data_IF_771072145090
#
_entry.id   IF_771072145090
#
_cell.length_a   1.000
_cell.length_b   1.000
_cell.length_c   1.000
_cell.angle_alpha   90.00
_cell.angle_beta   90.00
_cell.angle_gamma   90.00
#
_symmetry.space_group_name_H-M   'P 1'
#
loop_
_entity.id
_entity.type
_entity.pdbx_description
1 polymer ?
#
# COMPACT_ATOMS: atom_id res chain seq x y z
N UNK A 1 -22.61 -34.56 27.20
CA UNK A 1 -21.88 -33.69 26.10
C UNK A 1 -22.26 -32.55 25.53
N UNK A 2 -21.94 -31.22 26.06
CA UNK A 2 -22.26 -30.07 25.68
C UNK A 2 -21.10 -28.99 25.35
N UNK A 3 -19.60 -29.44 26.18
CA UNK A 3 -18.42 -28.76 26.29
C UNK A 3 -17.43 -29.05 24.92
N UNK A 4 -17.75 -30.60 24.79
CA UNK A 4 -17.28 -31.36 23.73
C UNK A 4 -17.83 -30.87 22.73
N UNK A 5 -18.94 -30.89 22.23
CA UNK A 5 -19.69 -29.87 21.08
C UNK A 5 -18.83 -28.47 20.47
N UNK A 6 -18.85 -28.12 21.86
CA UNK A 6 -18.64 -26.16 22.24
C UNK A 6 -17.23 -26.33 21.48
N UNK A 7 -16.51 -27.23 21.88
CA UNK A 7 -14.81 -27.08 21.83
C UNK A 7 -14.60 -27.40 19.89
N UNK A 8 -15.33 -28.42 19.49
CA UNK A 8 -15.22 -28.61 18.22
C UNK A 8 -15.63 -27.36 17.47
N UNK A 9 -17.07 -26.94 17.68
CA UNK A 9 -17.27 -25.42 17.15
C UNK A 9 -15.99 -24.54 16.87
N UNK A 10 -15.36 -24.27 18.53
CA UNK A 10 -14.16 -23.00 18.67
C UNK A 10 -13.32 -23.68 17.41
N UNK A 11 -12.71 -24.49 17.57
CA UNK A 11 -11.29 -25.21 16.61
C UNK A 11 -12.17 -24.90 15.27
N UNK A 12 -12.77 -25.41 14.97
CA UNK A 12 -13.43 -25.27 13.53
C UNK A 12 -13.80 -23.72 12.79
N UNK A 13 -14.07 -23.37 13.67
CA UNK A 13 -14.26 -21.24 13.51
C UNK A 13 -12.85 -20.65 13.31
N UNK A 14 -11.72 -21.27 14.54
CA UNK A 14 -10.46 -20.70 14.42
C UNK A 14 -9.66 -21.38 13.22
N UNK A 15 -9.68 -22.58 12.91
CA UNK A 15 -9.00 -23.18 11.66
C UNK A 15 -9.25 -22.62 10.50
N UNK A 16 -10.78 -22.53 10.12
CA UNK A 16 -11.71 -21.32 9.02
C UNK A 16 -11.06 -19.79 9.19
N UNK A 17 -10.91 -19.12 10.16
CA UNK A 17 -10.51 -18.08 10.19
C UNK A 17 -8.99 -17.84 10.17
N UNK A 18 -8.22 -19.14 9.91
CA UNK A 18 -6.44 -19.04 9.58
C UNK A 18 -7.00 -18.80 8.15
N UNK A 19 -7.74 -19.94 7.41
CA UNK A 19 -7.60 -20.00 6.33
C UNK A 19 -7.77 -18.67 5.24
N UNK A 20 -8.94 -17.97 5.78
CA UNK A 20 -9.10 -16.63 5.00
C UNK A 20 -8.06 -15.18 5.49
N UNK A 21 -6.72 -15.56 5.80
CA UNK A 21 -5.74 -14.93 5.80
C UNK A 21 -4.96 -14.46 4.44
N UNK A 22 -6.10 -14.56 3.20
CA UNK A 22 -5.77 -14.02 1.93
C UNK A 22 -4.72 -12.47 2.13
N UNK A 23 -3.33 -13.10 1.61
CA UNK A 23 -2.37 -12.03 1.17
C UNK A 23 -3.21 -10.94 0.96
N UNK A 24 -3.32 -9.91 1.70
CA UNK A 24 -3.50 -8.38 1.68
C UNK A 24 -2.62 -7.47 1.00
N UNK A 25 -1.93 -7.71 -0.04
CA UNK A 25 -1.28 -6.39 -0.54
C UNK A 25 -2.28 -5.49 -0.89
N UNK A 26 -1.75 -4.09 -0.29
CA UNK A 26 -2.82 -3.17 -0.18
C UNK A 26 -3.41 -2.83 -1.55
N UNK A 27 -5.21 -2.54 -1.35
CA UNK A 27 -5.24 -1.89 -2.73
C UNK A 27 -5.36 -0.65 -3.13
N UNK A 28 -3.82 -1.11 -4.00
CA UNK A 28 -3.24 -0.06 -4.75
C UNK A 28 -4.06 0.01 -5.79
N UNK A 29 -4.33 1.60 -6.45
CA UNK A 29 -5.26 1.66 -7.58
C UNK A 29 -4.33 2.78 -7.94
N UNK A 30 -4.32 3.21 -9.57
CA UNK A 30 -3.82 4.30 -9.93
C UNK A 30 -4.74 5.56 -9.97
N UNK A 31 -5.83 5.24 -9.72
CA UNK A 31 -7.34 6.46 -9.49
C UNK A 31 -7.76 6.52 -7.90
N UNK A 32 -6.61 6.35 -7.30
CA UNK A 32 -6.61 6.09 -5.74
C UNK A 32 -7.46 7.79 -4.96
N UNK A 33 -6.68 8.89 -6.03
CA UNK A 33 -7.21 10.18 -5.44
C UNK A 33 -7.89 10.72 -6.50
N UNK A 34 -8.63 10.15 -7.36
CA UNK A 34 -9.12 10.99 -8.85
C UNK A 34 -10.48 11.48 -7.82
N UNK A 35 -11.27 11.10 -6.83
CA UNK A 35 -12.50 11.69 -6.32
C UNK A 35 -12.04 12.47 -5.16
N UNK A 36 -10.49 12.43 -4.81
CA UNK A 36 -10.36 13.33 -3.33
C UNK A 36 -9.68 14.26 -3.83
N UNK A 37 -8.94 14.64 -4.61
CA UNK A 37 -7.97 15.00 -4.85
C UNK A 37 -7.21 15.10 -6.18
N UNK A 38 -8.58 15.27 -7.59
CA UNK A 38 -8.10 15.44 -8.92
C UNK A 38 -7.08 16.02 -9.12
N UNK A 39 -6.54 17.09 -9.02
CA UNK A 39 -4.75 17.88 -9.75
C UNK A 39 -3.64 17.58 -8.72
N UNK A 40 -4.09 16.34 -8.07
CA UNK A 40 -2.73 15.61 -7.15
C UNK A 40 -1.79 15.35 -8.06
N UNK A 41 -1.95 14.41 -8.93
CA UNK A 41 -1.00 13.97 -10.03
C UNK A 41 -0.46 15.08 -10.67
N UNK A 42 -1.23 16.01 -11.61
CA UNK A 42 -0.47 17.28 -11.93
C UNK A 42 -0.40 18.13 -10.89
N UNK A 43 -0.15 18.59 -9.91
CA UNK A 43 0.84 19.11 -9.13
C UNK A 43 2.10 18.70 -9.11
N UNK A 44 1.82 17.04 -8.26
CA UNK A 44 3.23 16.89 -8.60
C UNK A 44 4.06 16.46 -10.00
N UNK A 45 3.29 16.66 -10.70
CA UNK A 45 4.10 16.52 -12.17
C UNK A 45 4.95 17.78 -12.32
N UNK A 46 4.02 18.97 -12.15
CA UNK A 46 4.32 20.30 -12.51
C UNK A 46 5.94 20.29 -11.34
N UNK A 47 5.31 20.30 -10.42
CA UNK A 47 6.68 20.47 -9.07
C UNK A 47 7.99 19.47 -9.83
N UNK A 48 8.16 18.39 -10.13
CA UNK A 48 9.29 17.54 -10.13
C UNK A 48 9.69 18.20 -11.41
N UNK A 49 8.87 18.61 -12.25
CA UNK A 49 9.34 19.11 -13.44
C UNK A 49 10.33 20.69 -12.96
N UNK A 50 9.43 21.38 -12.62
CA UNK A 50 10.63 22.60 -11.69
C UNK A 50 11.79 22.16 -11.09
N UNK A 51 11.75 21.07 -9.80
CA UNK A 51 12.81 20.79 -9.11
C UNK A 51 13.91 20.14 -10.22
N UNK A 52 13.41 19.29 -11.00
CA UNK A 52 14.62 18.97 -12.14
C UNK A 52 15.09 20.06 -13.00
N UNK A 53 14.32 20.64 -13.68
CA UNK A 53 14.71 22.11 -14.36
C UNK A 53 15.86 22.78 -14.07
N UNK A 54 15.41 23.22 -12.20
CA UNK A 54 16.41 23.69 -11.45
C UNK A 54 17.35 23.29 -11.50
N UNK A 55 17.90 22.09 -10.85
CA UNK A 55 18.87 20.92 -10.59
C UNK A 55 18.58 19.71 -11.44
N UNK A 56 19.18 19.06 -12.77
CA UNK A 56 19.08 18.47 -13.49
C UNK A 56 19.80 17.05 -12.74
N UNK A 57 20.15 16.55 -11.32
CA UNK A 57 20.28 15.63 -10.72
C UNK A 57 19.26 15.41 -9.97
N UNK A 58 18.35 16.20 -9.12
CA UNK A 58 17.17 15.99 -8.52
C UNK A 58 15.99 14.94 -8.81
N UNK A 59 16.20 14.60 -10.09
CA UNK A 59 15.57 13.66 -11.03
C UNK A 59 15.91 12.31 -10.24
N UNK A 60 17.35 12.00 -10.21
CA UNK A 60 18.52 10.86 -10.15
C UNK A 60 18.02 10.95 -8.32
N UNK A 61 18.26 12.19 -7.51
CA UNK A 61 17.89 12.00 -6.72
C UNK A 61 16.50 11.26 -5.84
N UNK A 62 15.52 12.14 -6.56
CA UNK A 62 14.34 11.32 -5.67
C UNK A 62 13.77 10.18 -6.35
N UNK A 63 14.44 9.62 -7.44
CA UNK A 63 14.28 7.99 -7.82
C UNK A 63 15.16 7.18 -6.98
N UNK A 64 16.58 7.92 -5.94
CA UNK A 64 17.24 7.13 -4.92
C UNK A 64 16.96 7.27 -3.79
N UNK A 65 15.56 7.66 -3.68
CA UNK A 65 14.86 8.25 -1.75
C UNK A 65 13.92 7.05 -2.29
N UNK A 66 12.81 7.26 -3.54
CA UNK A 66 11.73 6.27 -3.31
C UNK A 66 12.60 4.85 -3.10
N UNK A 67 13.85 4.88 -4.35
CA UNK A 67 14.11 3.20 -4.14
C UNK A 67 14.92 2.88 -2.12
N UNK A 68 15.40 3.80 -1.78
CA UNK A 68 15.75 3.98 -0.21
C UNK A 68 14.62 3.77 1.07
N UNK A 69 13.34 4.45 0.75
CA UNK A 69 12.24 4.02 1.39
C UNK A 69 11.58 2.79 1.15
N UNK A 70 11.32 2.08 0.10
CA UNK A 70 11.05 1.27 -0.28
C UNK A 70 11.61 -0.08 -0.01
N UNK A 71 13.40 -0.50 -0.39
CA UNK A 71 14.22 -1.27 0.12
C UNK A 71 14.82 -1.74 1.79
N UNK A 72 14.74 -0.05 2.43
CA UNK A 72 15.54 0.12 3.08
C UNK A 72 14.45 -0.21 4.39
N UNK A 73 14.29 -0.90 5.05
CA UNK A 73 13.21 -0.79 5.91
C UNK A 73 13.44 -2.42 7.30
#
# INVERSE_FOLDING_TARGET
DMASFSAFVVVATTILGLLIQGSSHPQLSSDFYSDICPDLLPIIQRQVQLAVAEERRMGASLLRLFFHDCFVN
#
